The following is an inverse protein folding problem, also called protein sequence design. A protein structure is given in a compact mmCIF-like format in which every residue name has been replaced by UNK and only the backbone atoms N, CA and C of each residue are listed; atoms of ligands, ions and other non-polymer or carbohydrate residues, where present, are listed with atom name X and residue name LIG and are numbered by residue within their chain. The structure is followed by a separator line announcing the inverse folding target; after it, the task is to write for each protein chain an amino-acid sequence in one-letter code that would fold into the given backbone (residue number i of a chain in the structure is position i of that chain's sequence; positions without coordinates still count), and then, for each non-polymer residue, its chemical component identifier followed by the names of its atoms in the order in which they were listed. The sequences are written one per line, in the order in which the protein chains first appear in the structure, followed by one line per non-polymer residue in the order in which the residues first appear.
data_IF_829944456155
#
_entry.id   IF_829944456155
#
_cell.length_a   1.000
_cell.length_b   1.000
_cell.length_c   1.000
_cell.angle_alpha   90.00
_cell.angle_beta   90.00
_cell.angle_gamma   90.00
#
_symmetry.space_group_name_H-M   'P 1'
#
loop_
_entity.id
_entity.type
_entity.pdbx_description
1 polymer ?
#
# COMPACT_ATOMS: atom_id res chain seq x y z
N UNK A 1 -27.27 34.70 -32.26
CA UNK A 1 -25.47 34.60 -32.37
C UNK A 1 -25.50 34.93 -30.31
N UNK A 2 -26.20 35.47 -29.93
CA UNK A 2 -25.86 36.09 -28.41
C UNK A 2 -26.60 34.61 -27.46
N UNK A 3 -27.43 33.71 -27.77
CA UNK A 3 -27.98 33.00 -27.19
C UNK A 3 -26.95 31.64 -27.45
N UNK A 4 -25.99 31.61 -28.24
CA UNK A 4 -25.49 30.28 -28.32
C UNK A 4 -24.01 30.18 -27.51
N UNK A 5 -23.77 31.82 -27.63
CA UNK A 5 -22.04 31.77 -26.54
C UNK A 5 -22.75 31.64 -24.96
N UNK A 6 -23.89 32.02 -24.69
CA UNK A 6 -24.33 31.45 -22.81
C UNK A 6 -24.33 29.96 -23.03
N UNK A 7 -25.00 29.77 -24.53
CA UNK A 7 -25.27 27.93 -23.46
C UNK A 7 -23.63 26.98 -23.86
N UNK A 8 -22.72 27.48 -24.40
CA UNK A 8 -21.16 27.54 -24.37
C UNK A 8 -20.72 27.66 -22.88
N UNK A 9 -20.94 29.21 -22.78
CA UNK A 9 -20.18 29.41 -20.94
C UNK A 9 -20.79 28.45 -20.18
N UNK A 10 -22.18 27.56 -20.16
CA UNK A 10 -22.51 27.44 -19.32
C UNK A 10 -21.97 25.83 -19.27
N UNK A 11 -21.91 25.27 -20.55
CA UNK A 11 -21.32 23.89 -20.58
C UNK A 11 -20.16 23.84 -20.51
N UNK A 12 -19.19 25.07 -20.24
CA UNK A 12 -17.83 24.67 -19.89
C UNK A 12 -18.19 24.99 -18.49
N UNK A 13 -18.53 25.47 -17.69
CA UNK A 13 -18.92 25.63 -15.79
C UNK A 13 -19.51 24.68 -15.34
N UNK A 14 -20.37 23.74 -16.47
CA UNK A 14 -20.30 22.49 -15.63
C UNK A 14 -19.43 21.54 -15.69
N UNK A 15 -18.24 21.83 -17.06
CA UNK A 15 -17.37 20.81 -17.39
C UNK A 15 -16.53 21.21 -15.69
N UNK A 16 -16.05 22.06 -15.43
CA UNK A 16 -15.36 22.99 -14.43
C UNK A 16 -15.70 22.00 -12.83
N UNK A 17 -17.02 22.26 -12.48
CA UNK A 17 -17.88 21.66 -11.28
C UNK A 17 -17.86 20.12 -11.60
N UNK A 18 -17.60 19.43 -12.55
CA UNK A 18 -16.95 18.04 -12.84
C UNK A 18 -15.58 17.45 -12.26
N UNK A 19 -15.51 18.14 -12.61
CA UNK A 19 -13.61 17.63 -12.21
C UNK A 19 -13.03 18.12 -10.56
N UNK A 20 -13.92 18.23 -9.67
CA UNK A 20 -13.44 18.19 -8.15
C UNK A 20 -13.38 17.16 -7.99
N UNK A 21 -12.50 15.64 -7.75
CA UNK A 21 -12.86 14.74 -7.35
C UNK A 21 -12.17 14.86 -5.94
N UNK A 22 -12.37 15.18 -4.87
CA UNK A 22 -12.05 15.33 -3.35
C UNK A 22 -11.41 14.03 -3.41
N UNK A 23 -10.11 14.04 -2.93
CA UNK A 23 -9.36 13.28 -2.76
C UNK A 23 -9.83 13.18 -1.10
N UNK A 24 -10.10 11.57 -1.05
CA UNK A 24 -10.25 11.46 0.68
C UNK A 24 -9.12 10.80 1.25
N UNK A 25 -8.53 11.64 2.26
CA UNK A 25 -7.59 10.93 3.04
C UNK A 25 -8.11 9.77 4.03
N UNK A 26 -7.83 8.70 4.24
CA UNK A 26 -8.22 7.79 5.54
C UNK A 26 -7.70 8.25 6.44
N UNK A 27 -8.43 8.89 7.78
CA UNK A 27 -7.89 9.39 9.22
C UNK A 27 -7.33 8.56 9.73
N UNK A 28 -7.83 6.95 9.82
CA UNK A 28 -7.32 5.99 10.83
C UNK A 28 -7.85 4.37 10.11
N UNK A 29 -7.22 3.55 10.26
CA UNK A 29 -7.46 1.88 9.83
C UNK A 29 -6.15 1.09 10.30
N UNK A 30 -6.65 -0.48 9.64
CA UNK A 30 -5.84 -1.33 9.42
C UNK A 30 -5.43 -2.16 8.46
N UNK A 31 -4.49 -2.35 8.04
CA UNK A 31 -4.10 -2.95 6.94
C UNK A 31 -3.04 -4.38 6.64
N UNK A 32 -3.58 -5.20 6.70
CA UNK A 32 -2.75 -6.95 6.74
C UNK A 32 -2.24 -6.97 5.45
N UNK A 33 -1.16 -7.24 5.72
CA UNK A 33 0.14 -7.60 4.38
C UNK A 33 0.82 -9.04 4.58
N UNK A 34 0.04 -9.45 3.36
CA UNK A 34 0.16 -10.80 3.32
C UNK A 34 0.95 -11.31 2.24
N UNK A 35 1.68 -12.27 2.06
CA UNK A 35 2.54 -12.43 0.98
C UNK A 35 2.17 -14.15 0.55
N UNK A 36 1.93 -14.39 -0.85
CA UNK A 36 1.21 -15.76 -1.03
C UNK A 36 3.09 -16.36 -2.05
N UNK A 37 3.30 -17.82 -1.42
CA UNK A 37 4.85 -17.86 -1.96
C UNK A 37 4.68 -19.44 -2.59
N UNK A 38 4.45 -19.45 -4.18
CA UNK A 38 4.79 -20.68 -4.79
C UNK A 38 5.81 -21.53 -5.06
N UNK A 39 5.73 -22.40 -4.31
CA UNK A 39 7.24 -23.10 -4.01
C UNK A 39 7.28 -23.95 -4.97
N UNK A 40 7.98 -24.36 -6.28
CA UNK A 40 8.11 -25.11 -7.47
C UNK A 40 7.20 -24.70 -8.43
N UNK A 41 6.82 -23.46 -8.63
CA UNK A 41 5.74 -23.24 -9.55
C UNK A 41 5.90 -23.52 -11.02
N UNK A 42 6.81 -24.12 -11.24
CA UNK A 42 7.08 -24.84 -12.81
C UNK A 42 6.31 -26.40 -12.75
N UNK A 43 6.28 -26.83 -11.57
CA UNK A 43 5.33 -27.47 -11.41
C UNK A 43 3.55 -27.44 -10.91
N UNK A 44 3.48 -26.67 -10.82
CA UNK A 44 2.16 -26.15 -10.65
C UNK A 44 1.68 -25.14 -9.34
N UNK A 45 0.62 -24.47 -9.22
CA UNK A 45 0.44 -23.62 -8.47
C UNK A 45 -0.49 -23.87 -6.97
N UNK A 46 -0.04 -25.58 -6.85
CA UNK A 46 -1.07 -26.13 -5.45
C UNK A 46 -0.03 -25.98 -4.27
N UNK A 47 1.06 -25.37 -4.46
CA UNK A 47 2.13 -25.49 -3.12
C UNK A 47 2.41 -24.35 -3.01
N UNK A 48 0.98 -23.54 -2.39
CA UNK A 48 1.28 -22.13 -1.63
C UNK A 48 1.41 -22.29 -0.43
N UNK A 49 2.37 -21.27 0.47
CA UNK A 49 2.13 -20.97 1.42
C UNK A 49 2.00 -19.34 1.53
N UNK A 50 0.90 -19.17 2.85
CA UNK A 50 0.68 -17.70 3.07
C UNK A 50 1.68 -17.27 4.24
N UNK A 51 2.24 -16.28 4.17
CA UNK A 51 3.25 -15.58 4.97
C UNK A 51 2.56 -14.49 5.55
N UNK A 52 2.37 -13.86 6.74
CA UNK A 52 1.99 -12.86 7.24
C UNK A 52 3.13 -11.57 7.77
N UNK A 53 3.21 -10.90 6.12
CA UNK A 53 4.12 -10.06 6.67
C UNK A 53 4.10 -8.31 7.39
N UNK A 54 3.12 -7.89 7.89
CA UNK A 54 2.85 -6.78 8.38
C UNK A 54 1.54 -6.76 8.71
N UNK A 55 1.20 -6.25 10.25
CA UNK A 55 0.06 -5.52 10.78
C UNK A 55 0.05 -4.13 11.18
N UNK A 56 -0.62 -3.72 10.47
CA UNK A 56 -0.01 -1.75 10.60
C UNK A 56 -1.65 -1.33 10.40
N UNK A 57 -1.59 -0.62 11.60
CA UNK A 57 -2.40 -0.01 12.77
C UNK A 57 -2.29 2.01 12.30
N UNK A 58 -2.86 2.84 11.20
CA UNK A 58 -2.83 3.51 10.67
C UNK A 58 -3.62 4.84 12.00
N UNK A 59 -3.08 6.16 12.09
CA UNK A 59 -4.09 7.22 12.22
C UNK A 59 -3.38 8.50 12.01
N UNK A 60 -4.21 8.83 10.74
CA UNK A 60 -3.47 10.20 10.46
C UNK A 60 -2.01 10.32 9.80
N UNK A 61 -1.14 10.54 9.91
CA UNK A 61 0.29 10.46 9.80
C UNK A 61 1.16 9.33 10.50
N UNK A 62 0.68 8.69 11.53
CA UNK A 62 1.31 7.92 12.59
C UNK A 62 0.92 6.78 12.63
N UNK A 63 1.66 5.58 12.01
CA UNK A 63 1.71 3.74 11.90
C UNK A 63 2.23 3.41 13.30
N UNK A 64 1.46 2.27 13.66
CA UNK A 64 1.91 1.15 14.16
C UNK A 64 1.71 -0.35 13.93
N UNK A 65 3.01 -0.56 13.77
CA UNK A 65 3.10 -1.82 12.79
C UNK A 65 3.86 -3.30 13.56
N UNK A 66 2.78 -3.97 13.22
CA UNK A 66 3.60 -5.12 13.84
C UNK A 66 3.77 -6.43 13.36
N UNK A 67 5.09 -6.85 13.19
CA UNK A 67 5.50 -8.18 12.49
C UNK A 67 5.67 -9.29 12.84
N UNK A 68 4.84 -9.97 12.70
CA UNK A 68 4.13 -11.01 12.88
C UNK A 68 5.47 -12.15 13.20
N UNK A 69 5.65 -13.03 13.64
CA UNK A 69 6.74 -14.31 13.60
C UNK A 69 6.30 -15.24 12.34
N UNK A 70 7.42 -15.82 11.05
CA UNK A 70 7.10 -16.25 10.20
C UNK A 70 6.50 -17.41 10.10
N UNK A 71 6.55 -18.30 11.49
CA UNK A 71 6.34 -19.61 11.69
C UNK A 71 4.77 -19.69 12.38
N UNK A 72 5.13 -18.37 13.86
CA UNK A 72 3.17 -18.24 14.56
C UNK A 72 2.93 -17.07 14.58
N UNK A 73 2.22 -16.67 13.50
CA UNK A 73 1.59 -15.34 13.19
C UNK A 73 1.15 -14.65 14.29
N UNK A 74 0.49 -15.46 15.33
CA UNK A 74 0.19 -14.69 16.53
C UNK A 74 0.92 -13.99 17.39
N UNK A 75 2.35 -14.37 17.46
CA UNK A 75 3.50 -13.56 18.27
C UNK A 75 4.43 -12.65 16.89
N UNK A 76 4.32 -11.64 17.67
CA UNK A 76 4.82 -10.17 16.79
C UNK A 76 6.44 -10.21 17.26
N UNK A 77 7.51 -10.63 16.01
CA UNK A 77 8.80 -11.00 16.15
C UNK A 77 9.59 -9.07 16.47
N UNK A 78 8.54 -8.31 15.92
CA UNK A 78 9.32 -7.25 16.15
C UNK A 78 7.85 -6.01 15.84
N UNK A 79 8.03 -4.82 16.75
CA UNK A 79 6.83 -3.44 16.67
C UNK A 79 7.47 -2.63 16.35
N UNK A 80 7.17 -1.91 15.32
CA UNK A 80 8.01 -0.30 15.14
C UNK A 80 6.58 0.67 14.88
N UNK A 81 6.77 1.97 15.76
CA UNK A 81 6.33 3.09 15.43
C UNK A 81 6.99 3.89 14.45
N UNK A 82 6.46 4.59 13.53
CA UNK A 82 6.40 5.38 12.39
C UNK A 82 5.74 6.43 12.00
N UNK A 83 6.64 7.83 12.13
CA UNK A 83 5.74 9.08 12.04
C UNK A 83 7.05 9.81 11.31
N UNK A 84 6.11 10.89 10.52
CA UNK A 84 7.14 11.91 9.53
C UNK A 84 8.28 10.82 8.59
N UNK A 85 8.57 9.64 8.27
CA UNK A 85 9.17 8.99 7.56
C UNK A 85 10.09 8.48 8.37
N UNK A 86 9.90 8.50 9.52
CA UNK A 86 11.14 7.93 10.76
C UNK A 86 10.38 6.93 10.99
N UNK A 87 10.88 6.09 11.48
CA UNK A 87 10.77 4.29 11.83
C UNK A 87 11.76 4.49 13.44
N UNK A 88 10.85 3.45 14.43
CA UNK A 88 11.09 3.59 15.89
C UNK A 88 11.11 2.00 16.42
N UNK A 89 11.84 1.36 17.05
CA UNK A 89 11.96 0.11 17.19
C UNK A 89 11.40 -0.02 18.41
N UNK A 90 10.13 -0.40 18.55
CA UNK A 90 9.27 -0.66 20.52
C UNK A 90 9.60 -1.63 20.63
N UNK A 91 10.52 -2.50 20.08
CA UNK A 91 10.43 -3.89 20.12
C UNK A 91 10.30 -5.06 20.05
N UNK A 92 9.98 -6.25 20.77
CA UNK A 92 9.01 -7.49 20.94
C UNK A 92 7.78 -6.80 21.66
N UNK A 93 6.66 -7.71 21.42
CA UNK A 93 5.12 -7.07 21.86
C UNK A 93 5.00 -6.80 23.60
N UNK A 94 6.33 -7.51 24.27
CA UNK A 94 6.01 -7.87 25.65
C UNK A 94 6.74 -6.32 26.39
N UNK A 95 7.47 -5.50 25.69
CA UNK A 95 7.70 -4.20 25.96
C UNK A 95 6.93 -3.10 26.44
N UNK A 96 6.52 -2.80 27.33
CA UNK A 96 5.38 -1.66 28.00
C UNK A 96 6.53 -0.63 28.05
N UNK A 97 6.54 -0.25 26.59
CA UNK A 97 7.72 1.30 26.42
C UNK A 97 6.38 2.73 26.27
N UNK A 98 6.87 3.29 26.92
CA UNK A 98 6.28 4.34 26.54
C UNK A 98 6.72 5.23 25.25
N UNK A 99 5.51 5.34 24.47
CA UNK A 99 6.12 5.90 22.66
C UNK A 99 6.94 7.25 23.42
N UNK A 100 6.46 8.10 23.93
CA UNK A 100 7.24 9.06 24.09
C UNK A 100 8.47 8.99 24.56
N UNK A 101 8.72 8.11 25.15
CA UNK A 101 9.83 7.57 25.84
C UNK A 101 11.23 6.96 24.53
N UNK A 102 10.32 6.06 23.70
CA UNK A 102 11.28 5.46 22.56
C UNK A 102 11.27 6.58 21.31
N UNK A 103 10.46 7.90 21.26
CA UNK A 103 10.88 8.36 20.41
C UNK A 103 12.04 9.46 21.07
N UNK A 104 11.77 9.54 22.32
CA UNK A 104 13.19 10.81 22.75
C UNK A 104 14.54 10.35 23.04
N UNK A 105 14.31 8.82 22.81
CA UNK A 105 15.17 8.14 23.49
C UNK A 105 16.31 7.21 22.44
N UNK A 106 15.28 6.72 21.77
CA UNK A 106 15.88 5.80 20.26
C UNK A 106 16.18 6.50 19.43
N UNK A 107 17.50 5.95 18.30
CA UNK A 107 17.72 6.19 17.10
C UNK A 107 16.70 5.85 16.28
N UNK A 108 16.25 6.79 15.51
CA UNK A 108 15.41 6.51 15.00
C UNK A 108 16.21 5.98 13.15
N UNK A 109 15.33 5.72 12.12
CA UNK A 109 16.13 5.33 10.78
C UNK A 109 15.00 5.88 9.82
N UNK A 110 15.33 5.66 8.66
CA UNK A 110 14.31 6.05 7.65
C UNK A 110 13.47 4.98 7.35
N UNK A 111 12.10 5.38 7.04
CA UNK A 111 11.68 4.60 6.95
C UNK A 111 11.26 3.45 5.97
N UNK A 112 12.21 3.55 4.69
CA UNK A 112 13.09 2.92 3.71
C UNK A 112 14.01 2.28 4.21
N UNK A 113 14.97 2.50 5.16
CA UNK A 113 15.40 1.51 5.48
C UNK A 113 15.31 0.33 6.18
N UNK A 114 14.21 0.50 6.79
CA UNK A 114 13.70 -0.59 7.77
C UNK A 114 13.80 -2.63 6.63
N UNK A 115 14.78 -2.86 7.24
CA UNK A 115 14.23 -4.50 6.58
C UNK A 115 13.76 -5.66 6.83
N UNK A 116 12.79 -5.07 7.82
CA UNK A 116 11.52 -6.11 8.35
C UNK A 116 9.95 -5.46 7.92
N UNK A 117 9.32 -6.51 7.97
CA UNK A 117 7.48 -6.25 7.97
C UNK A 117 7.01 -5.31 6.10
N UNK A 118 6.54 -4.35 6.40
CA UNK A 118 5.95 -3.67 5.39
C UNK A 118 7.45 -2.84 4.51
N UNK A 119 7.76 -2.69 3.39
CA UNK A 119 8.84 -2.24 2.82
C UNK A 119 7.97 -1.36 2.11
N UNK A 120 8.55 -0.06 2.74
CA UNK A 120 7.66 1.79 1.98
C UNK A 120 8.72 1.75 1.41
N UNK A 121 8.16 1.77 -0.15
CA UNK A 121 9.72 2.21 -0.94
C UNK A 121 8.88 3.69 -1.56
N UNK A 122 10.38 4.44 -1.98
CA UNK A 122 10.13 5.61 -2.89
C UNK A 122 10.29 4.91 -4.27
N UNK A 123 11.02 4.17 -4.42
CA UNK A 123 11.46 3.26 -6.05
C UNK A 123 10.28 2.83 -6.44
N UNK A 124 10.21 2.44 -7.54
CA UNK A 124 9.71 2.14 -8.49
C UNK A 124 9.55 0.85 -8.25
N UNK A 125 7.97 -0.34 -8.69
CA UNK A 125 7.86 -1.41 -8.46
C UNK A 125 9.07 -1.93 -9.69
N UNK A 126 9.93 -2.67 -10.37
CA UNK A 126 11.30 -2.77 -10.93
C UNK A 126 10.39 -3.43 -11.72
N UNK A 127 10.74 -3.20 -13.09
CA UNK A 127 10.29 -3.42 -14.63
C UNK A 127 8.54 -2.91 -14.52
N UNK A 128 8.10 -2.06 -14.06
CA UNK A 128 6.37 -1.86 -13.99
C UNK A 128 6.41 -0.84 -15.83
N UNK A 129 7.18 -0.10 -16.57
CA UNK A 129 7.14 0.22 -17.75
C UNK A 129 6.89 -0.61 -18.76
N UNK A 130 7.28 -1.95 -18.35
CA UNK A 130 7.07 -3.01 -19.01
C UNK A 130 6.03 -4.42 -18.73
N UNK A 131 5.27 -3.55 -17.68
CA UNK A 131 4.06 -4.40 -17.58
C UNK A 131 2.61 -5.17 -18.56
N UNK A 132 2.10 -5.86 -18.51
CA UNK A 132 1.35 -6.43 -19.45
C UNK A 132 0.00 -5.96 -18.79
N UNK A 133 -0.89 -5.10 -19.22
CA UNK A 133 -2.44 -4.54 -18.60
C UNK A 133 -3.29 -5.92 -19.22
N UNK A 134 -4.13 -6.60 -18.19
CA UNK A 134 -4.89 -7.63 -17.97
C UNK A 134 -6.13 -7.18 -17.97
N UNK A 135 -7.17 -7.80 -18.34
CA UNK A 135 -8.93 -7.84 -18.26
C UNK A 135 -8.93 -7.25 -16.43
N UNK A 136 -10.10 -6.54 -16.44
CA UNK A 136 -10.34 -6.42 -15.00
C UNK A 136 -10.94 -7.79 -14.29
N UNK A 137 -10.88 -8.34 -13.25
CA UNK A 137 -11.51 -9.10 -12.79
C UNK A 137 -12.64 -8.57 -11.27
N UNK A 138 -13.08 -9.36 -10.87
CA UNK A 138 -13.78 -9.32 -9.90
C UNK A 138 -13.68 -10.13 -8.72
N UNK A 139 -12.83 -9.52 -7.33
CA UNK A 139 -12.68 -10.47 -6.05
C UNK A 139 -13.50 -9.85 -4.80
N UNK A 140 -13.55 -10.41 -4.31
CA UNK A 140 -14.54 -9.65 -2.60
C UNK A 140 -15.33 -9.15 -3.39
N UNK A 141 -16.13 -9.59 -4.34
CA UNK A 141 -17.47 -8.46 -4.61
C UNK A 141 -17.33 -6.96 -5.27
N UNK A 142 -15.57 -6.73 -5.16
CA UNK A 142 -14.91 -5.62 -5.65
C UNK A 142 -14.74 -5.92 -7.27
N UNK A 143 -14.49 -4.64 -7.91
CA UNK A 143 -13.83 -4.66 -9.63
C UNK A 143 -12.22 -4.59 -9.35
N UNK A 144 -11.29 -5.38 -9.71
CA UNK A 144 -9.89 -5.19 -9.37
C UNK A 144 -9.16 -4.29 -11.06
N UNK A 145 -8.33 -3.89 -11.15
CA UNK A 145 -6.95 -4.19 -12.20
C UNK A 145 -6.61 -4.55 -11.92
N UNK A 146 -5.62 -5.00 -13.09
CA UNK A 146 -4.53 -6.13 -13.14
C UNK A 146 -3.55 -5.82 -14.28
N UNK A 147 -2.77 -6.14 -13.69
CA UNK A 147 -1.68 -5.94 -14.57
C UNK A 147 -0.41 -7.26 -13.92
N UNK A 148 0.61 -7.84 -15.10
CA UNK A 148 1.44 -8.56 -14.88
C UNK A 148 2.77 -8.01 -15.12
N UNK A 149 4.11 -8.30 -14.47
CA UNK A 149 5.20 -8.05 -14.62
C UNK A 149 6.14 -9.75 -14.79
N UNK A 150 6.62 -9.70 -16.16
CA UNK A 150 7.58 -10.71 -16.43
C UNK A 150 9.00 -10.75 -16.55
N UNK A 151 9.55 -11.05 -15.80
CA UNK A 151 11.37 -11.39 -16.16
C UNK A 151 11.84 -12.19 -15.95
N UNK A 152 13.11 -12.68 -16.65
CA UNK A 152 13.87 -13.99 -16.62
C UNK A 152 13.76 -14.70 -14.85
N UNK A 153 13.50 -13.57 -14.60
CA UNK A 153 13.61 -14.50 -12.94
C UNK A 153 12.54 -14.75 -11.95
N UNK A 154 11.87 -13.51 -12.48
CA UNK A 154 10.31 -13.57 -11.71
C UNK A 154 9.15 -13.32 -12.53
N UNK A 155 7.91 -13.98 -12.11
CA UNK A 155 6.80 -13.63 -12.73
C UNK A 155 5.77 -12.87 -11.12
N UNK A 156 5.76 -11.77 -11.37
CA UNK A 156 4.18 -11.21 -10.62
C UNK A 156 3.32 -10.50 -11.61
N UNK A 157 1.72 -11.25 -10.49
CA UNK A 157 0.51 -10.26 -10.92
C UNK A 157 -0.20 -9.60 -10.07
N UNK A 158 -0.18 -8.85 -10.16
CA UNK A 158 -1.12 -7.64 -9.48
C UNK A 158 -2.32 -7.28 -9.66
N UNK A 159 -3.09 -7.40 -8.57
CA UNK A 159 -4.64 -7.06 -8.51
C UNK A 159 -4.47 -5.85 -7.80
N UNK A 160 -5.18 -4.68 -8.51
CA UNK A 160 -5.19 -3.50 -7.59
C UNK A 160 -6.64 -2.99 -7.98
N UNK A 161 -6.91 -2.36 -6.18
CA UNK A 161 -8.83 -1.96 -6.00
C UNK A 161 -8.29 -0.31 -6.17
N UNK A 162 -8.85 0.64 -7.58
CA UNK A 162 -8.93 1.49 -7.26
C UNK A 162 -9.86 2.20 -6.38
N UNK A 163 -8.98 3.24 -5.71
CA UNK A 163 -9.96 4.10 -4.61
C UNK A 163 -9.38 5.29 -4.37
N UNK A 164 -9.85 6.38 -3.85
CA UNK A 164 -9.78 7.87 -3.45
C UNK A 164 -8.73 7.42 -2.04
N UNK A 165 -9.21 7.09 -1.47
CA UNK A 165 -7.85 6.83 -0.03
C UNK A 165 -6.81 6.80 -0.05
N UNK A 166 -6.07 7.90 0.53
CA UNK A 166 -5.01 8.52 0.38
C UNK A 166 -4.66 7.50 1.70
N UNK A 167 -3.67 6.62 1.79
CA UNK A 167 -2.86 5.94 2.76
C UNK A 167 -1.65 7.23 2.69
N UNK A 168 -0.95 7.05 4.43
CA UNK A 168 0.09 8.07 5.06
C UNK A 168 1.51 7.70 4.33
N UNK A 169 1.39 6.45 4.14
CA UNK A 169 2.55 5.52 3.24
C UNK A 169 2.34 4.74 1.85
N UNK A 170 3.14 5.05 0.85
CA UNK A 170 3.00 3.98 0.15
C UNK A 170 3.34 2.85 -0.07
N UNK A 171 3.09 1.55 -0.49
CA UNK A 171 4.29 0.59 -0.98
C UNK A 171 4.12 -0.13 -1.83
N UNK A 172 3.56 0.82 -3.12
CA UNK A 172 4.16 1.05 -4.37
C UNK A 172 3.99 2.34 -4.95
N UNK A 173 4.80 3.25 -5.12
CA UNK A 173 4.62 4.72 -5.47
C UNK A 173 3.25 4.47 -6.54
N UNK A 174 3.99 3.71 -7.86
CA UNK A 174 3.64 3.78 -8.98
C UNK A 174 2.06 3.67 -9.69
N UNK A 175 1.88 2.38 -8.85
CA UNK A 175 0.33 1.83 -8.67
C UNK A 175 -0.77 2.68 -7.72
N UNK A 176 -0.02 3.33 -6.91
CA UNK A 176 -0.56 4.16 -6.92
C UNK A 176 -1.10 5.57 -7.42
N UNK A 177 -0.02 5.86 -8.22
CA UNK A 177 -0.28 7.48 -9.00
C UNK A 177 -1.25 6.26 -10.51
N UNK A 178 -1.14 5.38 -10.92
CA UNK A 178 -1.78 5.23 -12.37
C UNK A 178 -3.41 4.35 -11.92
N UNK A 179 -3.31 4.04 -10.79
CA UNK A 179 -4.83 3.18 -10.36
C UNK A 179 -5.46 4.12 -9.64
N UNK A 180 -4.98 5.32 -9.28
CA UNK A 180 -6.31 6.10 -8.60
C UNK A 180 -7.45 6.64 -9.41
N UNK A 181 -8.50 6.49 -9.27
CA UNK A 181 -9.75 6.71 -9.82
C UNK A 181 -10.29 8.37 -10.28
#
# INVERSE_FOLDING_TARGET
MKNNLTILFLLVIQLFLLSCHKEVQSEKGGIDLVSNVYFEASKGLDNMQSFHISKINYSGKELIELVPETTVPEINQEAYYIKDSLCYSLGTENSNRILSEVVKNQKSLLVWNKKKGAIFSKEMIPNYRNRRNLSDTILFKKKYKRFEINSPWNYTRFYVYPTDTILPYSLYKHAEKDYRG
#
